data_IF_139285263519
#
_entry.id   IF_139285263519
#
_cell.length_a   1.000
_cell.length_b   1.000
_cell.length_c   1.000
_cell.angle_alpha   90.00
_cell.angle_beta   90.00
_cell.angle_gamma   90.00
#
_symmetry.space_group_name_H-M   'P 1'
#
loop_
_entity.id
_entity.type
_entity.pdbx_description
1 polymer ?
#
# COMPACT_ATOMS: atom_id res chain seq x y z
N UNK A 1 -18.89 -1.65 19.16
CA UNK A 1 -17.32 -1.66 19.49
C UNK A 1 -16.52 -2.24 18.46
N UNK A 2 -16.46 -3.57 18.30
CA UNK A 2 -15.47 -3.70 17.49
C UNK A 2 -15.41 -3.56 15.74
N UNK A 3 -16.94 -3.70 15.01
CA UNK A 3 -17.57 -3.17 14.08
C UNK A 3 -16.82 -2.22 13.62
N UNK A 4 -17.12 -0.83 14.41
CA UNK A 4 -16.35 0.30 14.08
C UNK A 4 -15.08 0.42 14.31
N UNK A 5 -14.03 -0.57 14.72
CA UNK A 5 -12.57 -0.26 14.72
C UNK A 5 -12.57 -1.19 13.46
N UNK A 6 -13.55 -2.02 12.89
CA UNK A 6 -13.21 -2.76 11.57
C UNK A 6 -13.62 -1.73 10.47
N UNK A 7 -14.50 -0.56 10.50
CA UNK A 7 -15.12 -0.11 9.74
C UNK A 7 -13.83 1.44 9.70
N UNK A 8 -13.63 1.43 10.61
CA UNK A 8 -11.83 2.46 10.78
C UNK A 8 -10.86 2.12 9.31
N UNK A 9 -10.62 0.45 9.69
CA UNK A 9 -9.72 0.00 9.05
C UNK A 9 -10.21 0.13 7.40
N UNK A 10 -11.24 -0.20 6.77
CA UNK A 10 -11.58 0.21 5.66
C UNK A 10 -11.56 1.11 5.15
N UNK A 11 -11.74 2.24 5.46
CA UNK A 11 -11.97 3.83 5.62
C UNK A 11 -10.20 4.45 4.87
N UNK A 12 -9.58 4.12 6.39
CA UNK A 12 -8.44 4.78 6.54
C UNK A 12 -7.45 3.87 7.26
N UNK A 13 -7.45 2.54 6.72
CA UNK A 13 -6.24 1.64 7.23
C UNK A 13 -6.45 1.37 8.98
N UNK A 14 -5.29 0.44 9.13
CA UNK A 14 -4.58 0.02 10.68
C UNK A 14 -4.48 1.44 11.62
N UNK A 15 -4.56 2.71 11.08
CA UNK A 15 -4.26 3.92 12.29
C UNK A 15 -5.43 4.38 12.80
N UNK A 16 -6.88 4.27 11.09
CA UNK A 16 -7.43 4.54 11.93
C UNK A 16 -8.70 3.68 12.29
N UNK A 17 -8.12 2.49 12.27
CA UNK A 17 -9.20 1.09 13.47
C UNK A 17 -8.54 1.54 14.54
N UNK A 18 -7.04 1.82 14.52
CA UNK A 18 -6.98 1.85 16.44
C UNK A 18 -7.31 3.57 17.10
N UNK A 19 -7.90 4.47 15.85
CA UNK A 19 -8.34 5.62 16.54
C UNK A 19 -10.00 4.96 16.65
N UNK A 20 -10.46 4.56 15.84
CA UNK A 20 -12.10 4.06 16.44
C UNK A 20 -12.20 3.13 17.59
N UNK A 21 -11.03 2.38 18.46
CA UNK A 21 -10.38 1.38 19.51
C UNK A 21 -10.88 2.58 20.65
N UNK A 22 -9.86 3.51 20.20
CA UNK A 22 -9.89 4.73 21.73
C UNK A 22 -11.22 5.37 21.89
N UNK A 23 -11.69 5.62 20.75
CA UNK A 23 -13.45 6.47 20.53
C UNK A 23 -14.25 5.70 21.39
N UNK A 24 -14.09 4.53 21.00
CA UNK A 24 -15.47 3.72 20.98
C UNK A 24 -15.04 2.70 22.22
N UNK A 25 -13.94 2.75 23.02
CA UNK A 25 -13.49 2.18 23.65
C UNK A 25 -12.86 0.34 24.10
N UNK A 26 -12.82 -0.10 22.57
CA UNK A 26 -12.94 -1.41 22.42
C UNK A 26 -11.65 -2.31 22.59
N UNK A 27 -12.09 -2.85 23.77
CA UNK A 27 -11.03 -3.99 24.69
C UNK A 27 -10.25 -4.40 23.95
N UNK A 28 -8.76 -4.68 24.11
CA UNK A 28 -7.64 -5.16 23.28
C UNK A 28 -8.39 -7.19 22.77
N UNK A 29 -8.84 -7.24 23.59
CA UNK A 29 -9.47 -9.04 23.17
C UNK A 29 -10.10 -8.67 21.81
N UNK A 30 -11.64 -7.75 21.81
CA UNK A 30 -12.44 -7.37 20.48
C UNK A 30 -11.57 -6.57 19.59
N UNK A 31 -10.79 -5.73 19.83
CA UNK A 31 -9.90 -5.56 18.50
C UNK A 31 -8.80 -5.94 18.13
N UNK A 32 -8.32 -7.23 18.84
CA UNK A 32 -7.78 -8.51 18.22
C UNK A 32 -8.21 -9.31 17.18
N UNK A 33 -9.54 -9.98 17.65
CA UNK A 33 -10.45 -10.90 17.04
C UNK A 33 -11.00 -10.01 16.00
N UNK A 34 -11.41 -8.81 15.92
CA UNK A 34 -11.77 -8.01 14.36
C UNK A 34 -10.34 -7.52 13.84
N UNK A 35 -9.24 -7.10 13.81
CA UNK A 35 -8.26 -7.29 13.56
C UNK A 35 -7.67 -8.48 12.15
N UNK A 36 -7.88 -9.50 12.88
CA UNK A 36 -7.60 -11.23 12.01
C UNK A 36 -8.88 -11.05 11.24
N UNK A 37 -9.98 -10.73 11.42
CA UNK A 37 -11.23 -11.15 10.44
C UNK A 37 -10.80 -9.41 9.19
N UNK A 38 -10.48 -8.63 9.89
CA UNK A 38 -9.98 -7.56 8.79
C UNK A 38 -8.76 -8.58 7.61
N UNK A 39 -7.64 -8.88 7.94
CA UNK A 39 -6.93 -9.37 7.24
C UNK A 39 -7.38 -10.46 5.66
N UNK A 40 -8.38 -11.99 6.96
CA UNK A 40 -8.59 -12.91 6.68
C UNK A 40 -9.85 -12.20 4.93
N UNK A 41 -10.65 -11.08 5.39
CA UNK A 41 -11.60 -10.59 4.62
C UNK A 41 -10.93 -10.02 3.25
N UNK A 42 -9.75 -8.90 3.49
CA UNK A 42 -9.05 -8.67 3.04
C UNK A 42 -8.18 -9.21 1.81
N UNK A 43 -7.85 -10.79 2.48
CA UNK A 43 -7.30 -11.95 2.15
C UNK A 43 -8.23 -12.59 0.78
N UNK A 44 -9.51 -12.61 1.39
CA UNK A 44 -10.38 -13.63 0.93
C UNK A 44 -10.80 -12.20 -0.87
N UNK A 45 -10.58 -11.38 -0.11
CA UNK A 45 -11.32 -10.46 -1.67
C UNK A 45 -10.37 -10.17 -2.18
N UNK A 46 -9.07 -10.01 -1.84
CA UNK A 46 -7.45 -10.09 -2.62
C UNK A 46 -7.75 -11.69 -3.94
N UNK A 47 -8.04 -12.59 -3.56
CA UNK A 47 -8.14 -13.56 -4.31
C UNK A 47 -9.13 -13.41 -5.15
N UNK A 48 -10.31 -13.26 -4.64
CA UNK A 48 -11.61 -12.72 -5.67
C UNK A 48 -11.35 -11.67 -6.94
N UNK A 49 -10.32 -11.02 -6.65
CA UNK A 49 -9.96 -9.55 -7.30
C UNK A 49 -9.20 -9.96 -8.04
N UNK A 50 -8.33 -10.77 -7.84
CA UNK A 50 -6.78 -11.92 -8.59
C UNK A 50 -7.92 -12.27 -9.83
N UNK A 51 -8.70 -13.20 -9.16
CA UNK A 51 -9.72 -14.20 -9.72
C UNK A 51 -10.55 -13.87 -11.11
N UNK A 52 -11.10 -12.20 -9.98
CA UNK A 52 -11.54 -11.39 -11.75
C UNK A 52 -11.08 -10.58 -12.29
N UNK A 53 -9.32 -11.04 -12.23
CA UNK A 53 -8.35 -9.80 -12.99
C UNK A 53 -8.02 -10.38 -14.46
N UNK A 54 -8.19 -11.78 -14.10
CA UNK A 54 -7.77 -12.42 -15.87
C UNK A 54 -8.99 -12.73 -16.26
N UNK A 55 -10.58 -11.83 -15.86
CA UNK A 55 -11.66 -12.30 -16.87
C UNK A 55 -12.44 -10.74 -16.82
N UNK A 56 -11.18 -9.67 -17.06
CA UNK A 56 -11.59 -8.39 -16.56
C UNK A 56 -12.41 -7.94 -18.35
N UNK A 57 -11.51 -8.35 -19.68
CA UNK A 57 -11.96 -8.22 -20.62
C UNK A 57 -13.56 -8.51 -20.81
N UNK A 58 -14.18 -9.79 -20.68
CA UNK A 58 -15.01 -10.31 -20.67
C UNK A 58 -16.34 -9.83 -19.80
N UNK A 59 -16.23 -9.35 -18.71
CA UNK A 59 -16.63 -8.36 -18.24
C UNK A 59 -17.17 -6.94 -18.24
N UNK A 60 -16.32 -6.35 -19.28
CA UNK A 60 -15.82 -5.00 -19.36
C UNK A 60 -16.83 -5.07 -21.01
N UNK A 61 -16.62 -5.79 -21.92
CA UNK A 61 -17.42 -6.30 -22.60
C UNK A 61 -18.96 -6.52 -22.65
N UNK A 62 -19.50 -7.46 -21.50
CA UNK A 62 -20.11 -7.93 -20.83
C UNK A 62 -21.52 -6.47 -20.63
N UNK A 63 -20.80 -5.74 -19.59
CA UNK A 63 -20.92 -3.95 -19.02
C UNK A 63 -21.14 -3.12 -20.10
N UNK A 64 -20.72 -3.28 -21.18
CA UNK A 64 -20.64 -2.13 -22.48
C UNK A 64 -19.93 -1.13 -21.67
N UNK A 65 -18.29 -1.36 -21.09
CA UNK A 65 -17.50 -0.44 -21.02
C UNK A 65 -16.57 -0.14 -21.77
N UNK A 66 -16.31 1.26 -21.73
CA UNK A 66 -15.16 1.64 -22.73
C UNK A 66 -14.05 1.64 -22.89
N UNK A 67 -12.84 1.09 -22.61
CA UNK A 67 -11.97 0.41 -22.19
C UNK A 67 -10.40 1.48 -22.95
N UNK A 68 -10.79 2.33 -24.17
CA UNK A 68 -10.17 2.50 -25.23
C UNK A 68 -9.20 3.06 -24.57
N UNK A 69 -9.46 4.47 -23.82
CA UNK A 69 -8.20 5.02 -23.04
C UNK A 69 -7.21 4.26 -22.37
N UNK A 70 -7.91 3.14 -21.71
CA UNK A 70 -6.98 2.60 -20.85
C UNK A 70 -6.17 1.44 -21.70
N UNK A 71 -6.57 0.95 -22.30
CA UNK A 71 -6.25 -0.12 -23.73
C UNK A 71 -4.68 0.98 -23.92
N UNK A 72 -5.18 1.88 -24.88
CA UNK A 72 -4.26 3.15 -25.59
C UNK A 72 -2.65 3.21 -24.62
N UNK A 73 -3.17 3.56 -23.01
CA UNK A 73 -2.48 3.87 -22.08
C UNK A 73 -1.55 2.60 -22.08
N UNK A 74 -2.01 1.58 -21.62
CA UNK A 74 -1.30 0.63 -21.62
C UNK A 74 -0.18 0.03 -22.61
N UNK A 75 -0.64 0.50 -24.14
CA UNK A 75 -0.13 0.50 -24.94
C UNK A 75 1.35 1.22 -25.11
N UNK A 76 0.95 2.53 -25.13
CA UNK A 76 1.90 3.43 -24.68
C UNK A 76 3.24 3.29 -23.80
N UNK A 77 2.70 2.93 -22.57
CA UNK A 77 3.72 2.14 -21.22
C UNK A 77 4.31 1.10 -22.10
N UNK A 78 3.82 0.42 -22.56
CA UNK A 78 4.40 -1.09 -23.17
C UNK A 78 5.85 -0.86 -24.21
N UNK A 79 5.13 0.19 -25.13
CA UNK A 79 5.97 0.18 -26.45
C UNK A 79 7.45 1.58 -25.67
N UNK A 80 7.13 2.14 -24.73
CA UNK A 80 7.82 2.65 -23.88
C UNK A 80 9.23 2.33 -23.23
N UNK A 81 8.31 0.70 -22.56
CA UNK A 81 9.43 -0.25 -22.03
C UNK A 81 10.05 -0.77 -23.10
N UNK A 82 9.47 -1.34 -24.14
CA UNK A 82 10.05 -2.12 -25.01
C UNK A 82 11.21 -1.20 -26.15
N UNK A 83 11.14 0.16 -26.08
CA UNK A 83 12.43 0.79 -26.93
C UNK A 83 13.20 1.33 -25.67
N UNK A 84 12.62 1.41 -24.24
CA UNK A 84 13.80 1.75 -23.24
C UNK A 84 14.63 0.64 -22.56
N UNK A 85 13.92 -0.11 -22.34
CA UNK A 85 14.54 -1.65 -21.55
C UNK A 85 16.11 -1.88 -22.14
N UNK A 86 16.86 -1.82 -20.91
CA UNK A 86 18.20 -2.34 -21.00
C UNK A 86 18.52 -3.14 -20.19
N UNK A 87 19.47 -4.42 -20.04
CA UNK A 87 19.82 -5.39 -19.38
C UNK A 87 20.57 -4.45 -18.23
N UNK A 88 20.09 -4.44 -17.07
CA UNK A 88 20.45 -3.86 -15.79
C UNK A 88 22.00 -4.55 -15.42
N UNK A 89 23.02 -3.45 -15.32
CA UNK A 89 24.36 -4.11 -14.47
C UNK A 89 24.18 -3.28 -12.91
N UNK A 90 25.22 -4.77 -12.38
CA UNK A 90 25.29 -4.55 -11.04
C UNK A 90 25.60 -3.03 -10.25
N UNK A 91 25.72 -2.30 -11.15
CA UNK A 91 25.95 -0.97 -10.83
C UNK A 91 24.39 -0.32 -10.56
N UNK A 92 23.87 -0.48 -11.98
CA UNK A 92 22.27 -0.23 -12.02
C UNK A 92 21.11 -0.34 -10.96
N UNK A 93 21.15 -1.86 -10.48
CA UNK A 93 21.42 -2.32 -9.47
C UNK A 93 21.26 -2.10 -7.77
N UNK A 94 22.25 -1.85 -8.12
CA UNK A 94 23.05 -1.04 -6.29
C UNK A 94 22.16 0.63 -6.54
N UNK A 95 22.52 1.49 -7.31
CA UNK A 95 21.44 2.56 -7.83
C UNK A 95 20.38 2.60 -7.56
N UNK A 96 19.58 1.71 -7.64
CA UNK A 96 18.04 1.54 -8.14
C UNK A 96 17.74 1.47 -6.19
N UNK A 97 18.32 0.20 -5.65
CA UNK A 97 18.01 0.17 -3.92
C UNK A 97 19.18 1.34 -3.39
N UNK A 98 19.54 1.83 -3.67
CA UNK A 98 20.61 2.90 -3.20
C UNK A 98 19.54 4.20 -2.88
N UNK A 99 18.58 4.75 -4.08
CA UNK A 99 17.62 5.56 -4.27
C UNK A 99 17.10 5.44 -3.52
N UNK A 100 16.03 4.14 -3.50
CA UNK A 100 14.86 3.65 -2.83
C UNK A 100 15.27 3.93 -1.21
N UNK A 101 16.27 3.21 -0.91
CA UNK A 101 16.52 3.20 0.18
C UNK A 101 16.66 4.24 0.87
N UNK A 102 17.70 5.13 0.44
CA UNK A 102 18.25 6.50 0.60
C UNK A 102 16.99 7.07 1.26
N UNK A 103 16.20 7.54 -0.15
CA UNK A 103 15.16 8.41 -0.22
C UNK A 103 13.70 8.05 0.87
N UNK A 104 13.93 6.31 1.16
CA UNK A 104 13.25 6.25 2.56
C UNK A 104 13.39 6.69 3.59
N UNK A 105 14.84 6.54 4.38
CA UNK A 105 15.74 6.61 5.54
C UNK A 105 15.50 8.21 5.19
N UNK A 106 15.84 9.13 4.12
CA UNK A 106 15.41 10.34 4.23
C UNK A 106 13.98 10.90 4.67
N UNK A 107 13.17 10.16 4.05
CA UNK A 107 11.46 10.18 4.30
C UNK A 107 11.73 9.81 5.90
N UNK A 108 12.07 9.06 6.62
CA UNK A 108 11.85 8.59 8.07
C UNK A 108 12.72 9.77 8.92
N UNK A 109 14.10 10.49 8.74
CA UNK A 109 14.36 11.04 9.25
C UNK A 109 13.37 12.57 9.13
N UNK A 110 13.51 12.73 8.26
CA UNK A 110 12.26 13.86 8.26
C UNK A 110 10.97 13.81 8.95
N UNK A 111 10.13 12.82 8.44
CA UNK A 111 8.78 12.64 9.25
C UNK A 111 8.65 12.89 10.69
N UNK A 112 9.78 12.35 11.70
CA UNK A 112 9.95 12.75 12.88
C UNK A 112 9.33 13.31 13.50
N UNK A 113 10.99 14.63 13.03
CA UNK A 113 10.36 16.26 13.70
C UNK A 113 9.21 16.51 12.89
N UNK A 114 8.87 16.52 12.10
CA UNK A 114 7.83 17.53 11.10
C UNK A 114 6.21 16.49 11.67
N UNK A 115 6.46 15.11 11.98
CA UNK A 115 5.24 15.09 12.72
C UNK A 115 4.79 15.89 14.08
N UNK A 116 6.00 15.57 15.04
CA UNK A 116 6.35 16.38 16.05
C UNK A 116 5.83 17.74 16.08
N UNK A 117 6.30 18.42 15.07
CA UNK A 117 6.33 19.99 14.54
C UNK A 117 4.41 20.04 14.66
N UNK A 118 4.00 19.12 14.20
CA UNK A 118 2.32 19.67 13.94
C UNK A 118 1.56 19.30 14.90
N UNK A 119 2.18 18.01 15.26
CA UNK A 119 1.24 17.59 16.70
C UNK A 119 1.41 18.65 17.91
N UNK A 120 2.11 19.58 17.46
CA UNK A 120 2.69 20.90 19.15
C UNK A 120 1.90 22.21 18.68
N UNK A 121 1.85 22.98 17.22
CA UNK A 121 1.38 23.45 16.40
C UNK A 121 0.20 23.74 16.19
N UNK A 122 -0.72 22.47 15.82
CA UNK A 122 -1.56 22.62 15.13
C UNK A 122 -2.11 21.63 15.54
N UNK A 123 -3.59 22.50 16.00
CA UNK A 123 -4.49 21.48 17.12
C UNK A 123 -5.61 20.29 16.41
N UNK A 124 -5.89 20.77 15.57
CA UNK A 124 -6.32 19.73 14.23
C UNK A 124 -5.78 18.46 13.84
N UNK A 125 -4.77 18.51 13.63
CA UNK A 125 -3.64 17.65 12.87
C UNK A 125 -4.04 16.15 13.32
N UNK A 126 -4.03 16.20 14.49
CA UNK A 126 -5.04 14.50 14.86
C UNK A 126 -5.80 13.92 14.12
N UNK A 127 -6.96 15.00 13.85
CA UNK A 127 -7.99 14.43 12.91
C UNK A 127 -7.81 13.45 11.89
N UNK A 128 -6.57 14.49 11.10
CA UNK A 128 -5.96 14.28 10.00
C UNK A 128 -4.75 13.10 9.76
N UNK A 129 -4.49 12.44 11.17
CA UNK A 129 -3.62 11.72 11.32
C UNK A 129 -1.79 12.76 11.22
N UNK A 130 -2.37 14.02 11.03
CA UNK A 130 -0.47 15.11 10.49
C UNK A 130 0.41 14.78 11.90
N UNK A 131 0.14 14.34 12.67
CA UNK A 131 0.66 14.00 14.31
C UNK A 131 1.20 12.49 14.29
N UNK A 132 1.63 11.86 12.68
CA UNK A 132 1.58 10.67 12.76
C UNK A 132 2.52 10.78 11.79
N UNK A 133 3.92 10.00 12.35
CA UNK A 133 5.20 10.03 11.47
C UNK A 133 4.59 8.98 10.47
N UNK A 134 3.76 7.84 10.08
CA UNK A 134 3.70 7.22 8.93
C UNK A 134 3.15 7.62 8.00
N UNK A 135 2.40 8.65 8.19
CA UNK A 135 1.38 9.24 6.79
C UNK A 135 2.49 10.16 6.45
N UNK A 136 3.80 11.17 6.99
CA UNK A 136 4.47 11.79 6.38
C UNK A 136 5.68 10.90 5.81
N UNK A 137 6.19 10.11 6.00
CA UNK A 137 6.71 9.14 5.17
C UNK A 137 6.25 8.70 4.20
N UNK A 138 4.93 8.14 4.16
CA UNK A 138 4.08 7.87 2.82
C UNK A 138 4.42 9.25 2.16
N UNK A 139 3.87 10.19 2.42
CA UNK A 139 3.60 11.41 1.63
C UNK A 139 4.95 11.71 1.01
N UNK A 140 6.12 11.65 1.61
CA UNK A 140 7.46 12.63 1.80
C UNK A 140 8.13 11.52 0.62
N UNK A 141 7.89 10.09 0.94
CA UNK A 141 8.42 9.16 -0.18
C UNK A 141 7.95 9.08 -1.49
N UNK A 142 5.88 9.35 -1.56
CA UNK A 142 5.60 9.51 -2.34
C UNK A 142 6.24 10.99 -3.71
N UNK A 143 5.88 12.00 -2.45
CA UNK A 143 6.29 13.16 -3.23
C UNK A 143 7.79 13.43 -3.83
N UNK A 144 9.08 12.59 -3.28
CA UNK A 144 10.39 12.50 -3.73
C UNK A 144 10.79 11.22 -5.17
N UNK A 145 9.57 10.29 -4.92
CA UNK A 145 9.32 9.29 -6.63
C UNK A 145 8.76 10.00 -7.35
N UNK A 146 7.71 11.01 -7.47
CA UNK A 146 7.46 11.76 -8.09
C UNK A 146 8.36 13.06 -8.49
N UNK A 147 9.11 13.53 -7.72
CA UNK A 147 9.79 14.57 -8.04
C UNK A 147 11.03 14.01 -8.66
N UNK A 148 11.77 12.82 -8.53
CA UNK A 148 13.05 12.19 -9.41
C UNK A 148 12.50 11.70 -10.36
N UNK A 149 10.74 11.42 -10.90
CA UNK A 149 10.28 11.02 -11.72
C UNK A 149 10.65 12.26 -13.04
N UNK A 150 10.76 13.59 -12.50
CA UNK A 150 10.93 14.32 -13.50
C UNK A 150 12.71 14.74 -13.48
N UNK A 151 13.38 14.04 -13.16
CA UNK A 151 14.94 14.21 -13.44
C UNK A 151 15.44 13.21 -14.27
N UNK A 152 16.83 13.06 -14.48
CA UNK A 152 17.17 12.16 -15.18
C UNK A 152 17.31 10.53 -14.53
N UNK A 153 16.86 10.81 -13.06
CA UNK A 153 16.90 9.55 -12.36
C UNK A 153 15.27 8.68 -12.71
N UNK A 154 14.32 9.30 -13.54
CA UNK A 154 13.77 8.19 -14.35
C UNK A 154 14.39 7.41 -15.16
N UNK A 155 15.35 7.36 -15.78
CA UNK A 155 16.36 6.53 -16.44
C UNK A 155 16.36 5.24 -16.09
N UNK A 156 16.62 5.23 -14.30
CA UNK A 156 16.24 4.03 -13.73
C UNK A 156 15.43 3.44 -14.16
N UNK A 157 14.40 3.59 -14.59
CA UNK A 157 12.99 2.77 -15.31
C UNK A 157 13.30 1.86 -16.01
N UNK A 158 14.31 2.16 -17.04
CA UNK A 158 14.94 1.46 -18.17
C UNK A 158 15.95 0.34 -18.08
N UNK A 159 16.41 0.21 -16.64
CA UNK A 159 17.52 -0.42 -15.95
C UNK A 159 16.11 -1.51 -15.09
N UNK A 160 14.87 -0.98 -15.38
CA UNK A 160 14.06 -2.24 -14.12
C UNK A 160 13.82 -1.66 -12.93
N UNK A 161 13.63 -0.21 -12.14
CA UNK A 161 13.71 0.07 -11.22
C UNK A 161 11.75 -0.23 -10.87
N UNK A 162 10.73 0.42 -11.51
CA UNK A 162 9.01 -1.09 -10.98
C UNK A 162 9.91 -2.36 -11.07
N UNK A 163 10.13 -3.22 -11.59
CA UNK A 163 10.28 -4.44 -10.81
C UNK A 163 11.28 -5.05 -10.25
N UNK A 164 12.20 -4.40 -9.79
CA UNK A 164 12.73 -4.65 -8.31
C UNK A 164 11.75 -4.16 -7.29
N UNK A 165 11.14 -2.65 -7.72
CA UNK A 165 10.21 -2.60 -6.42
C UNK A 165 8.90 -3.12 -5.89
N UNK A 166 7.95 -4.32 -7.18
CA UNK A 166 7.51 -5.58 -7.66
C UNK A 166 8.56 -6.40 -7.26
N UNK A 167 9.20 -6.79 -6.79
CA UNK A 167 10.19 -7.97 -6.17
C UNK A 167 9.57 -7.10 -4.68
N UNK A 168 9.84 -6.05 -4.38
CA UNK A 168 9.80 -5.55 -2.75
C UNK A 168 8.40 -5.84 -2.56
N UNK A 169 7.73 -5.57 -3.21
CA UNK A 169 5.76 -5.71 -2.89
C UNK A 169 5.48 -7.38 -2.68
N UNK A 170 5.94 -7.98 -3.70
CA UNK A 170 5.56 -9.80 -3.34
C UNK A 170 6.70 -9.98 -1.87
N UNK A 171 7.69 -9.62 -1.35
CA UNK A 171 8.22 -9.65 -0.06
C UNK A 171 7.50 -9.50 0.91
N UNK A 172 6.96 -8.40 0.76
CA UNK A 172 5.88 -7.36 2.04
C UNK A 172 5.22 -8.26 2.02
N UNK A 173 4.54 -8.63 0.77
CA UNK A 173 3.18 -9.54 0.93
C UNK A 173 3.40 -10.55 1.51
N UNK A 174 4.15 -11.43 0.91
CA UNK A 174 4.97 -13.00 2.15
C UNK A 174 5.27 -12.58 3.43
N UNK A 175 6.16 -11.51 3.82
CA UNK A 175 6.12 -10.97 5.30
C UNK A 175 4.69 -11.10 6.01
N UNK A 176 3.83 -10.10 5.19
CA UNK A 176 2.42 -9.91 5.98
C UNK A 176 1.60 -11.52 6.08
N UNK A 177 2.30 -12.61 5.36
CA UNK A 177 1.29 -13.91 4.91
C UNK A 177 2.36 -14.68 6.16
N UNK A 178 3.54 -14.73 6.60
CA UNK A 178 3.58 -14.94 7.52
C UNK A 178 3.15 -14.95 9.11
N UNK A 179 3.02 -13.83 9.08
CA UNK A 179 2.65 -12.87 10.32
C UNK A 179 1.08 -13.64 10.32
N UNK A 180 0.53 -14.12 10.00
CA UNK A 180 -1.04 -14.56 10.04
C UNK A 180 -1.34 -16.44 10.20
N UNK A 181 -1.87 -16.48 11.36
CA UNK A 181 -2.02 -18.26 11.98
C UNK A 181 -3.74 -18.34 11.67
N UNK A 182 -3.71 -18.38 10.32
CA UNK A 182 -4.77 -18.90 9.82
C UNK A 182 -5.61 -20.04 9.93
N UNK A 183 -5.31 -20.72 10.85
CA UNK A 183 -5.76 -21.76 11.97
C UNK A 183 -6.68 -21.67 12.85
N UNK A 184 -5.88 -20.16 13.47
CA UNK A 184 -6.66 -19.56 14.19
C UNK A 184 -8.09 -18.86 13.72
N UNK A 185 -7.98 -18.81 12.61
CA UNK A 185 -9.36 -18.20 12.01
C UNK A 185 -10.95 -19.42 11.62
N UNK A 186 -10.42 -20.71 11.73
CA UNK A 186 -10.92 -21.59 11.73
C UNK A 186 -11.86 -22.01 13.16
N UNK A 187 -11.13 -21.37 14.13
CA UNK A 187 -11.33 -21.52 15.49
C UNK A 187 -12.66 -20.83 16.20
N UNK A 188 -13.05 -19.65 15.18
CA UNK A 188 -13.81 -18.87 15.33
C UNK A 188 -14.96 -18.64 13.91
N UNK A 189 -15.10 -19.66 13.23
CA UNK A 189 -15.97 -19.83 11.66
C UNK A 189 -17.34 -18.40 11.71
N UNK A 190 -17.79 -18.22 12.78
CA UNK A 190 -18.89 -17.65 13.02
C UNK A 190 -18.50 -16.02 12.40
N UNK A 191 -17.09 -15.80 12.61
CA UNK A 191 -16.42 -14.12 12.60
C UNK A 191 -16.52 -14.24 10.64
N UNK A 192 -16.78 -15.19 9.68
CA UNK A 192 -16.74 -14.82 8.57
C UNK A 192 -18.35 -14.97 7.75
N UNK A 193 -19.00 -14.79 8.73
CA UNK A 193 -20.46 -14.67 8.43
C UNK A 193 -21.58 -13.21 8.64
N UNK A 194 -20.17 -12.34 9.45
CA UNK A 194 -20.33 -11.02 9.28
C UNK A 194 -19.43 -10.13 8.54
#
# INVERSE_FOLDING_TARGET
AGMAALAGSWIGGGANMVAMREVFGTDATTFGQFAVVDVACASLWMAILLFLANRAQQIDTRNGADTRAIDEMKARISAYEAQNARIPSMTDLMVIVGVALGGVGLAHAIAAPLSGWFKANVSWASQFSLDSQFVWVILLSTAMGLGLSFTRARQLEAAGASRLGTVFLYFLIACIGMQMNLLSLLDRPWLFLL
#
